data_IF_847034045657
#
_entry.id   IF_847034045657
#
_cell.length_a   1.000
_cell.length_b   1.000
_cell.length_c   1.000
_cell.angle_alpha   90.00
_cell.angle_beta   90.00
_cell.angle_gamma   90.00
#
_symmetry.space_group_name_H-M   'P 1'
#
loop_
_entity.id
_entity.type
_entity.pdbx_description
1 polymer ?
#
# COMPACT_ATOMS: atom_id res chain seq x y z
N UNK A 1 2.52 7.04 -15.64
CA UNK A 1 2.40 5.84 -14.47
C UNK A 1 2.23 6.95 -13.46
N UNK A 2 1.70 6.24 -12.69
CA UNK A 2 1.71 6.89 -11.05
C UNK A 2 1.85 5.90 -10.19
N UNK A 3 2.47 6.28 -9.11
CA UNK A 3 2.98 5.16 -8.17
C UNK A 3 2.14 6.08 -6.40
N UNK A 4 1.38 5.24 -6.22
CA UNK A 4 0.84 5.48 -4.44
C UNK A 4 1.51 4.48 -3.65
N UNK A 5 2.30 5.28 -2.56
CA UNK A 5 3.62 4.42 -1.63
C UNK A 5 2.64 4.25 -0.45
N UNK A 6 2.86 3.54 0.22
CA UNK A 6 2.09 3.26 1.95
C UNK A 6 0.27 3.57 2.29
N UNK A 7 0.05 3.70 1.75
CA UNK A 7 -1.80 3.61 1.46
C UNK A 7 -2.48 2.60 2.65
N UNK A 8 -2.63 3.42 3.50
CA UNK A 8 -3.11 2.87 4.98
C UNK A 8 -2.38 3.31 5.98
N UNK A 9 -1.08 4.12 6.25
CA UNK A 9 -0.32 4.15 7.27
C UNK A 9 -0.88 4.63 7.86
N UNK A 10 -1.75 5.97 7.43
CA UNK A 10 -2.11 7.02 8.36
C UNK A 10 -4.09 6.66 7.98
N UNK A 11 -5.35 6.58 8.71
CA UNK A 11 -6.18 6.71 8.62
C UNK A 11 -6.91 8.10 8.16
N UNK A 12 -7.16 7.84 6.78
CA UNK A 12 -7.98 9.05 5.84
C UNK A 12 -9.29 9.89 6.94
N UNK A 13 -9.23 10.99 6.59
CA UNK A 13 -10.29 12.14 6.50
C UNK A 13 -11.15 11.37 5.49
N UNK A 14 -12.73 11.61 5.56
CA UNK A 14 -13.57 11.30 4.70
C UNK A 14 -13.71 11.91 3.42
N UNK A 15 -12.90 13.13 2.87
CA UNK A 15 -12.55 13.78 1.91
C UNK A 15 -11.31 12.95 1.23
N UNK A 16 -10.40 12.85 2.06
CA UNK A 16 -9.12 12.19 1.67
C UNK A 16 -9.50 10.68 1.02
N UNK A 17 -10.21 10.13 1.48
CA UNK A 17 -10.66 8.79 1.25
C UNK A 17 -11.77 8.98 -0.27
N UNK A 18 -12.28 9.91 -0.34
CA UNK A 18 -12.83 11.01 -1.42
C UNK A 18 -12.11 10.68 -2.67
N UNK A 19 -11.38 11.36 -2.18
CA UNK A 19 -10.49 11.66 -3.50
C UNK A 19 -9.33 10.75 -3.72
N UNK A 20 -8.71 9.99 -3.18
CA UNK A 20 -8.21 8.82 -3.29
C UNK A 20 -9.39 7.72 -4.35
N UNK A 21 -10.53 8.02 -4.07
CA UNK A 21 -11.35 6.85 -4.83
C UNK A 21 -11.54 7.36 -6.38
N UNK A 22 -11.85 9.02 -6.35
CA UNK A 22 -11.90 9.15 -7.29
C UNK A 22 -10.91 9.73 -8.68
N UNK A 23 -9.37 9.78 -7.49
CA UNK A 23 -8.07 8.96 -8.27
C UNK A 23 -7.87 7.89 -8.86
N UNK A 24 -8.21 6.78 -7.95
CA UNK A 24 -7.83 5.52 -8.41
C UNK A 24 -9.12 5.21 -10.05
N UNK A 25 -10.52 5.74 -9.43
CA UNK A 25 -11.39 5.54 -10.70
C UNK A 25 -10.99 6.28 -11.77
N UNK A 26 -10.44 7.44 -11.67
CA UNK A 26 -10.23 8.39 -12.72
C UNK A 26 -9.21 6.99 -13.77
N UNK A 27 -8.02 6.52 -12.94
CA UNK A 27 -6.97 6.06 -13.67
C UNK A 27 -7.34 4.87 -14.04
N UNK A 28 -8.39 3.97 -13.40
CA UNK A 28 -8.97 2.89 -14.25
C UNK A 28 -9.12 2.62 -15.89
N UNK A 29 -8.46 1.76 -16.42
CA UNK A 29 -8.77 1.26 -18.14
C UNK A 29 -7.98 2.12 -18.66
N UNK A 30 -7.61 3.33 -17.67
CA UNK A 30 -7.11 4.65 -18.77
C UNK A 30 -5.50 5.04 -19.13
N UNK A 31 -5.15 4.57 -17.70
CA UNK A 31 -3.40 4.55 -17.33
C UNK A 31 -3.10 3.67 -16.43
N UNK A 32 -1.69 3.22 -16.53
CA UNK A 32 -0.91 2.13 -15.25
C UNK A 32 -0.31 3.21 -13.79
N UNK A 33 -1.08 2.07 -12.74
CA UNK A 33 -0.73 2.86 -11.67
C UNK A 33 0.10 1.93 -10.74
N UNK A 34 0.77 2.20 -9.89
CA UNK A 34 1.27 1.40 -8.77
C UNK A 34 0.84 1.58 -7.68
N UNK A 35 0.27 0.83 -6.66
CA UNK A 35 0.33 0.77 -5.07
C UNK A 35 0.70 0.21 -3.97
N UNK A 36 1.36 0.74 -3.30
CA UNK A 36 1.88 0.01 -2.32
C UNK A 36 1.07 0.32 -0.56
N UNK A 37 1.14 -0.51 0.26
CA UNK A 37 0.40 -0.91 1.26
C UNK A 37 0.97 -1.98 2.35
N UNK A 38 1.24 -1.41 3.38
CA UNK A 38 1.29 -2.34 4.43
C UNK A 38 0.30 -2.72 4.93
N UNK A 39 -0.99 -2.51 4.90
CA UNK A 39 -2.11 -3.59 4.77
C UNK A 39 -2.91 -4.35 3.94
N UNK A 40 -3.65 -5.03 4.09
CA UNK A 40 -4.25 -5.65 3.78
C UNK A 40 -5.61 -5.45 3.02
N UNK A 41 -6.16 -5.43 2.27
CA UNK A 41 -7.57 -5.15 1.59
C UNK A 41 -8.57 -4.85 2.68
N UNK A 42 -8.69 -6.30 2.98
CA UNK A 42 -9.78 -6.21 4.51
C UNK A 42 -9.55 -5.24 5.46
N UNK A 43 -8.04 -4.39 5.66
CA UNK A 43 -7.76 -3.16 6.49
C UNK A 43 -8.39 -2.19 5.71
N UNK A 44 -7.87 -1.99 4.62
CA UNK A 44 -8.81 -0.68 4.06
C UNK A 44 -9.84 -0.38 4.49
N UNK A 45 -11.21 -0.84 5.20
CA UNK A 45 -12.46 -0.65 5.51
C UNK A 45 -11.59 0.45 7.06
N UNK A 46 -11.26 0.20 7.59
CA UNK A 46 -10.13 1.01 8.71
C UNK A 46 -10.08 2.79 7.96
N UNK A 47 -9.70 2.65 6.72
CA UNK A 47 -9.43 3.49 5.91
C UNK A 47 -10.56 4.92 4.92
N UNK A 48 -11.01 3.96 4.77
CA UNK A 48 -12.52 4.44 3.80
C UNK A 48 -14.15 4.20 4.30
N UNK A 49 -13.51 3.38 5.60
CA UNK A 49 -14.71 3.99 6.30
C UNK A 49 -16.35 2.95 5.88
N UNK A 50 -16.37 2.31 5.02
CA UNK A 50 -17.31 1.92 4.16
C UNK A 50 -16.64 0.74 3.22
N UNK A 51 -17.33 -0.77 3.77
CA UNK A 51 -16.93 -1.84 3.30
C UNK A 51 -17.50 -1.78 1.96
N UNK A 52 -18.26 -1.44 1.01
CA UNK A 52 -18.91 -1.44 -0.31
C UNK A 52 -17.86 -0.47 -0.52
N UNK A 53 -17.71 0.50 -0.52
CA UNK A 53 -16.41 1.73 -1.10
C UNK A 53 -15.33 0.89 -1.58
N UNK A 54 -14.68 0.17 0.01
CA UNK A 54 -13.54 -0.44 -0.32
C UNK A 54 -13.73 -1.78 -1.62
N UNK A 55 -14.75 -2.84 -1.24
CA UNK A 55 -14.95 -3.88 -2.21
C UNK A 55 -14.89 -2.98 -3.72
N UNK A 56 -15.58 -2.15 -3.91
CA UNK A 56 -15.50 -1.61 -5.14
C UNK A 56 -13.97 -0.68 -5.77
N UNK A 57 -13.53 -0.05 -5.01
CA UNK A 57 -12.09 0.07 -4.91
C UNK A 57 -11.48 -0.77 -5.34
N UNK A 58 -11.14 -1.66 -4.35
CA UNK A 58 -9.79 -2.83 -4.83
C UNK A 58 -10.68 -3.56 -5.79
N UNK A 59 -12.19 -4.21 -6.25
CA UNK A 59 -12.15 -4.51 -7.59
C UNK A 59 -11.65 -4.10 -8.79
N UNK A 60 -11.60 -2.47 -9.08
CA UNK A 60 -11.08 -1.89 -10.08
C UNK A 60 -9.88 -1.80 -10.32
N UNK A 61 -9.08 -1.72 -8.69
CA UNK A 61 -7.41 -1.74 -8.66
C UNK A 61 -7.00 -3.74 -9.12
N UNK A 62 -7.44 -4.28 -9.13
CA UNK A 62 -6.83 -5.86 -9.30
C UNK A 62 -7.56 -6.19 -10.32
N UNK A 63 -8.90 -5.55 -11.37
CA UNK A 63 -9.18 -6.05 -12.63
C UNK A 63 -8.05 -5.77 -13.50
N UNK A 64 -7.18 -5.20 -13.22
CA UNK A 64 -6.38 -5.21 -14.85
C UNK A 64 -4.92 -5.20 -14.14
N UNK A 65 -4.77 -5.74 -12.64
CA UNK A 65 -3.22 -5.55 -12.37
C UNK A 65 -3.25 -6.92 -11.66
N UNK A 66 -2.09 -7.18 -10.92
CA UNK A 66 -0.81 -8.38 -10.66
C UNK A 66 -0.79 -8.00 -9.31
N UNK A 67 -1.84 -8.49 -8.01
CA UNK A 67 -1.52 -8.45 -6.32
C UNK A 67 -0.19 -9.29 -5.81
N UNK A 68 0.69 -8.18 -6.31
CA UNK A 68 2.19 -9.03 -5.49
C UNK A 68 2.27 -8.77 -3.88
N UNK A 69 2.09 -10.00 -3.20
CA UNK A 69 2.11 -10.28 -1.44
C UNK A 69 3.19 -10.41 -1.30
N UNK A 70 4.27 -9.08 -0.37
CA UNK A 70 5.50 -9.24 -0.53
C UNK A 70 5.55 -9.92 1.20
N UNK A 71 6.04 -10.59 1.33
CA UNK A 71 6.83 -11.65 2.48
C UNK A 71 8.54 -11.68 2.87
N UNK A 72 8.41 -11.59 4.42
CA UNK A 72 10.61 -11.74 4.67
C UNK A 72 10.59 -10.56 5.62
N UNK A 73 11.66 -10.64 5.80
CA UNK A 73 11.83 -9.48 7.38
C UNK A 73 12.29 -8.63 6.33
N UNK A 74 12.23 -7.38 7.54
CA UNK A 74 12.66 -6.14 6.81
C UNK A 74 13.99 -5.70 6.23
N UNK A 75 14.38 -5.16 5.19
CA UNK A 75 15.52 -5.15 4.65
C UNK A 75 16.55 -4.41 5.51
N UNK A 76 15.60 -2.85 5.98
CA UNK A 76 16.52 -1.82 6.81
C UNK A 76 16.74 -2.33 8.10
N UNK A 77 16.61 -4.19 8.61
CA UNK A 77 16.58 -4.36 9.56
C UNK A 77 17.90 -5.33 9.35
N UNK A 78 18.51 -5.50 8.45
CA UNK A 78 19.77 -6.30 7.97
C UNK A 78 21.08 -5.88 7.48
N UNK A 79 21.30 -4.24 7.73
CA UNK A 79 21.85 -3.35 7.54
C UNK A 79 22.95 -3.00 9.36
N UNK A 80 21.56 -3.38 10.13
CA UNK A 80 21.67 -3.31 11.77
C UNK A 80 22.98 -3.96 12.48
N UNK A 81 22.54 -5.46 11.62
CA UNK A 81 23.34 -6.70 12.31
C UNK A 81 24.51 -6.57 11.83
N UNK A 82 24.74 -6.10 10.40
CA UNK A 82 26.50 -6.13 10.69
C UNK A 82 27.41 -4.99 11.16
N UNK A 83 26.74 -3.98 11.83
CA UNK A 83 27.93 -2.72 12.42
C UNK A 83 28.05 -3.65 13.40
N UNK A 84 26.74 -4.83 14.29
CA UNK A 84 27.10 -4.85 15.57
C UNK A 84 27.92 -5.54 15.70
N UNK A 85 28.60 -6.57 14.30
CA UNK A 85 29.78 -7.79 14.56
C UNK A 85 31.38 -7.22 14.67
N UNK A 86 31.30 -5.94 13.79
CA UNK A 86 32.60 -5.01 13.72
C UNK A 86 33.60 -4.84 15.02
N UNK A 87 33.62 -5.93 16.24
CA UNK A 87 34.33 -5.52 17.50
C UNK A 87 35.73 -6.75 17.01
N UNK A 88 36.51 -6.25 16.09
CA UNK A 88 37.94 -6.74 16.39
C UNK A 88 38.74 -7.43 17.44
N UNK A 89 39.20 -7.94 18.00
CA UNK A 89 39.35 -7.91 19.55
C UNK A 89 40.76 -8.06 19.35
N UNK A 90 41.59 -7.03 19.55
CA UNK A 90 43.10 -7.07 19.72
C UNK A 90 43.15 -7.05 20.92
#
# INVERSE_FOLDING_TARGET
MLIIDDVGYIPFDPDAAALLFALISSRYERASMIVSSNKTFSAWTEIFGDAVAVAALVDRLVHHAEALVLRGNSYRLKDESKDVLGTDPS
#
